data_IF_645861172903
#
_entry.id   IF_645861172903
#
_cell.length_a   1.000
_cell.length_b   1.000
_cell.length_c   1.000
_cell.angle_alpha   90.00
_cell.angle_beta   90.00
_cell.angle_gamma   90.00
#
_symmetry.space_group_name_H-M   'P 1'
#
loop_
_entity.id
_entity.type
_entity.pdbx_description
1 polymer ?
#
# COMPACT_ATOMS: atom_id res chain seq x y z
N UNK A 1 -4.90 -20.47 -23.90
CA UNK A 1 -3.59 -20.02 -24.33
C UNK A 1 -3.03 -21.02 -24.77
N UNK A 2 -2.03 -21.08 -26.07
CA UNK A 2 -1.84 -22.04 -26.64
C UNK A 2 -2.50 -23.25 -26.80
N UNK A 3 -3.65 -23.08 -26.77
CA UNK A 3 -4.55 -24.53 -27.10
C UNK A 3 -5.27 -24.67 -25.79
N UNK A 4 -4.41 -24.52 -24.84
CA UNK A 4 -4.79 -25.11 -23.07
C UNK A 4 -5.74 -23.97 -22.74
N UNK A 5 -7.18 -24.33 -22.17
CA UNK A 5 -8.42 -23.84 -21.47
C UNK A 5 -7.05 -23.25 -20.27
N UNK A 6 -7.67 -22.07 -19.45
CA UNK A 6 -6.84 -21.32 -18.50
C UNK A 6 -7.88 -21.69 -17.47
N UNK A 7 -7.68 -21.59 -15.82
CA UNK A 7 -8.79 -21.78 -15.42
C UNK A 7 -8.54 -20.51 -14.35
N UNK A 8 -7.47 -20.45 -13.85
CA UNK A 8 -6.83 -18.67 -12.70
C UNK A 8 -5.79 -18.16 -13.66
N UNK A 9 -5.76 -16.64 -13.41
CA UNK A 9 -4.84 -16.09 -13.83
C UNK A 9 -4.51 -15.69 -12.50
N UNK A 10 -2.96 -15.58 -12.16
CA UNK A 10 -2.61 -15.06 -10.96
C UNK A 10 -1.59 -13.81 -11.31
N UNK A 11 -1.93 -13.05 -11.23
CA UNK A 11 -1.18 -11.84 -11.31
C UNK A 11 0.18 -11.84 -10.48
N UNK A 12 1.46 -11.78 -10.91
CA UNK A 12 2.72 -11.24 -10.81
C UNK A 12 3.49 -10.33 -11.21
N UNK A 13 2.46 -9.49 -11.68
CA UNK A 13 3.12 -8.16 -12.40
C UNK A 13 1.88 -7.52 -13.19
N UNK A 14 1.63 -6.41 -13.50
CA UNK A 14 0.50 -5.64 -13.72
C UNK A 14 0.17 -4.81 -12.81
N UNK A 15 1.13 -4.04 -11.56
CA UNK A 15 0.55 -3.15 -10.56
C UNK A 15 1.51 -2.39 -10.48
N UNK A 16 2.65 -1.94 -11.75
CA UNK A 16 3.09 -0.83 -12.31
C UNK A 16 3.19 0.00 -13.97
N UNK A 17 2.81 1.02 -13.40
CA UNK A 17 2.56 1.33 -15.49
C UNK A 17 3.66 0.75 -16.42
N UNK A 18 4.82 0.62 -15.72
CA UNK A 18 6.40 -0.33 -16.21
C UNK A 18 6.19 -1.77 -17.14
N UNK A 19 4.75 -2.55 -17.03
CA UNK A 19 4.49 -3.57 -17.01
C UNK A 19 3.42 -3.58 -18.38
N UNK A 20 3.48 -2.13 -18.44
CA UNK A 20 2.02 -1.39 -19.38
C UNK A 20 2.91 -0.60 -20.58
N UNK A 21 4.16 -1.17 -21.29
CA UNK A 21 4.99 0.12 -22.34
C UNK A 21 4.18 -0.01 -23.53
N UNK A 22 3.08 -0.51 -23.79
CA UNK A 22 2.06 -0.25 -24.90
C UNK A 22 1.08 -0.37 -24.90
N UNK A 23 -0.19 0.12 -25.62
CA UNK A 23 -1.58 -0.61 -25.59
C UNK A 23 -1.62 -1.98 -25.59
N UNK A 24 -0.72 -3.32 -26.56
CA UNK A 24 -0.45 -4.60 -26.39
C UNK A 24 -1.31 -5.27 -24.69
N UNK A 25 -0.22 -4.53 -23.86
CA UNK A 25 -0.45 -5.18 -22.59
C UNK A 25 -1.82 -4.89 -21.92
N UNK A 26 -2.43 -3.66 -22.46
CA UNK A 26 -3.48 -3.20 -21.75
C UNK A 26 -4.84 -3.94 -22.44
N UNK A 27 -4.54 -4.21 -23.59
CA UNK A 27 -5.38 -5.10 -24.65
C UNK A 27 -5.48 -6.44 -23.83
N UNK A 28 -3.96 -7.35 -23.41
CA UNK A 28 -3.85 -8.60 -22.75
C UNK A 28 -4.36 -8.34 -21.44
N UNK A 29 -4.57 -7.62 -20.79
CA UNK A 29 -5.06 -7.07 -19.45
C UNK A 29 -6.39 -7.26 -19.24
N UNK A 30 -7.01 -6.37 -20.10
CA UNK A 30 -8.35 -6.24 -20.78
C UNK A 30 -9.16 -8.11 -21.39
N UNK A 31 -8.64 -8.63 -22.02
CA UNK A 31 -8.79 -9.82 -22.54
C UNK A 31 -8.81 -11.13 -21.07
N UNK A 32 -8.03 -11.00 -20.53
CA UNK A 32 -7.91 -11.54 -19.39
C UNK A 32 -8.98 -11.28 -18.40
N UNK A 33 -9.42 -10.36 -17.86
CA UNK A 33 -10.52 -9.76 -17.12
C UNK A 33 -11.25 -10.23 -17.50
N UNK A 34 -12.22 -9.66 -19.30
CA UNK A 34 -13.12 -10.59 -19.71
C UNK A 34 -13.26 -11.61 -20.16
N UNK A 35 -12.30 -12.43 -19.38
CA UNK A 35 -12.59 -14.46 -19.73
C UNK A 35 -13.09 -14.89 -18.54
N UNK A 36 -13.64 -16.21 -18.96
CA UNK A 36 -14.05 -17.15 -17.65
C UNK A 36 -13.33 -17.47 -16.42
N UNK A 37 -11.82 -17.24 -16.90
CA UNK A 37 -10.60 -17.68 -15.87
C UNK A 37 -11.05 -17.00 -14.17
N UNK A 38 -10.90 -16.93 -13.43
CA UNK A 38 -10.75 -16.93 -12.12
C UNK A 38 -9.37 -16.12 -11.53
N UNK A 39 -9.58 -14.34 -11.51
CA UNK A 39 -8.12 -13.38 -11.61
C UNK A 39 -7.88 -13.61 -10.27
N UNK A 40 -6.65 -13.27 -9.59
CA UNK A 40 -5.88 -13.41 -8.56
C UNK A 40 -5.08 -12.30 -8.80
N UNK A 41 -5.38 -10.72 -8.29
CA UNK A 41 -6.43 -10.02 -8.28
C UNK A 41 -7.03 -9.79 -9.72
N UNK A 42 -8.80 -9.57 -9.43
CA UNK A 42 -9.64 -9.13 -10.63
C UNK A 42 -9.24 -7.88 -10.53
N UNK A 43 -9.62 -6.79 -11.62
CA UNK A 43 -9.57 -5.74 -11.49
C UNK A 43 -9.94 -4.77 -10.33
N UNK A 44 -11.13 -5.20 -10.33
CA UNK A 44 -12.11 -4.31 -8.67
C UNK A 44 -11.22 -4.54 -7.69
N UNK A 45 -10.48 -5.88 -7.03
CA UNK A 45 -9.72 -6.13 -5.92
C UNK A 45 -8.33 -5.32 -5.90
N UNK A 46 -7.78 -5.10 -7.55
CA UNK A 46 -6.77 -4.51 -7.48
C UNK A 46 -6.85 -2.81 -7.28
N UNK A 47 -8.31 -2.29 -8.09
CA UNK A 47 -8.58 -1.13 -7.40
C UNK A 47 -8.87 -0.70 -5.88
N UNK A 48 -9.89 -1.64 -5.06
CA UNK A 48 -9.65 -1.62 -3.75
C UNK A 48 -8.24 -1.51 -3.19
N UNK A 49 -7.12 -2.17 -3.66
CA UNK A 49 -5.42 -1.88 -3.00
C UNK A 49 -5.17 -0.67 -3.15
N UNK A 50 -5.74 0.36 -3.94
CA UNK A 50 -5.39 1.66 -3.60
C UNK A 50 -5.21 2.51 -2.64
N UNK A 51 -4.48 3.37 -2.82
CA UNK A 51 -4.11 4.25 -1.63
C UNK A 51 -5.36 4.98 -1.22
N UNK A 52 -5.52 5.63 -2.35
CA UNK A 52 -7.11 6.40 -2.39
C UNK A 52 -7.92 5.89 -1.63
N UNK A 53 -8.65 4.27 -1.97
CA UNK A 53 -9.17 3.17 -0.83
C UNK A 53 -8.85 3.36 0.28
N UNK A 54 -7.46 3.33 0.49
CA UNK A 54 -7.34 2.85 2.30
C UNK A 54 -7.65 4.18 3.16
N UNK A 55 -7.52 5.31 2.30
CA UNK A 55 -8.00 6.75 2.64
C UNK A 55 -9.18 7.09 3.17
N UNK A 56 -10.14 6.52 1.76
CA UNK A 56 -11.70 6.75 2.31
C UNK A 56 -12.29 5.95 2.94
N UNK A 57 -11.78 4.62 3.04
CA UNK A 57 -12.21 3.71 4.15
C UNK A 57 -11.60 4.13 5.80
N UNK A 58 -10.81 5.11 5.85
CA UNK A 58 -10.81 5.31 7.25
C UNK A 58 -11.24 6.10 8.02
N UNK A 59 -12.72 6.85 7.00
CA UNK A 59 -13.22 7.19 7.46
C UNK A 59 -14.79 6.38 8.21
N UNK A 60 -14.48 6.76 9.52
CA UNK A 60 -15.94 5.71 10.14
C UNK A 60 -17.36 5.64 9.57
N UNK A 61 -18.08 6.48 9.00
CA UNK A 61 -18.87 6.68 8.44
C UNK A 61 -18.76 5.54 6.95
N UNK A 62 -17.54 5.33 5.92
CA UNK A 62 -17.38 4.70 4.93
C UNK A 62 -17.02 3.23 5.42
N UNK A 63 -16.40 3.43 6.32
CA UNK A 63 -15.86 1.89 6.92
C UNK A 63 -17.51 0.87 7.22
N UNK A 64 -18.06 1.36 7.94
CA UNK A 64 -19.42 0.98 8.43
C UNK A 64 -20.66 0.44 7.51
N UNK A 65 -20.47 1.28 5.83
CA UNK A 65 -21.18 0.72 5.15
C UNK A 65 -20.50 -1.16 4.51
N UNK A 66 -19.19 -1.44 5.16
CA UNK A 66 -18.75 -3.07 4.43
C UNK A 66 -19.10 -3.76 5.91
N UNK A 67 -18.77 -3.15 7.00
CA UNK A 67 -18.21 -3.93 7.88
C UNK A 67 -19.33 -3.68 9.30
N UNK A 68 -19.70 -4.83 10.28
CA UNK A 68 -20.43 -4.41 11.22
C UNK A 68 -19.77 -3.51 12.04
N UNK A 69 -20.33 -3.01 13.53
CA UNK A 69 -20.24 -2.19 14.11
C UNK A 69 -18.84 -2.99 15.00
N UNK A 70 -19.04 -4.06 15.43
CA UNK A 70 -17.78 -4.72 15.64
C UNK A 70 -16.65 -4.77 15.22
N UNK A 71 -16.50 -5.26 13.97
CA UNK A 71 -15.69 -5.39 13.11
C UNK A 71 -15.07 -4.26 13.02
N UNK A 72 -15.78 -2.72 12.66
CA UNK A 72 -15.04 -1.74 12.35
C UNK A 72 -14.58 -0.83 13.49
N UNK A 73 -14.79 -1.14 14.38
CA UNK A 73 -14.17 -0.69 15.49
C UNK A 73 -12.81 -1.46 15.84
N UNK A 74 -12.79 -2.44 15.71
CA UNK A 74 -11.16 -3.58 15.44
C UNK A 74 -10.42 -3.31 14.14
N UNK A 75 -11.00 -2.95 13.04
CA UNK A 75 -10.04 -2.20 12.08
C UNK A 75 -9.71 -1.07 12.22
N UNK A 76 -10.55 0.38 12.91
CA UNK A 76 -10.24 1.29 13.31
C UNK A 76 -8.82 1.85 13.79
N UNK A 77 -8.79 0.67 14.84
CA UNK A 77 -7.40 0.84 15.64
C UNK A 77 -6.05 0.09 14.81
N UNK A 78 -6.14 -0.33 13.69
CA UNK A 78 -4.85 -0.14 12.64
C UNK A 78 -4.43 1.18 11.57
N UNK A 79 -5.44 1.68 11.92
CA UNK A 79 -5.80 2.94 10.82
C UNK A 79 -4.68 4.57 11.60
N UNK A 80 -3.98 4.80 11.26
CA UNK A 80 -3.16 5.89 11.44
C UNK A 80 -4.25 7.20 10.35
N UNK A 81 -3.82 8.86 10.65
CA UNK A 81 -4.02 9.72 10.05
C UNK A 81 -3.72 9.58 8.49
N UNK A 82 -5.22 9.22 7.74
CA UNK A 82 -5.08 9.32 6.52
C UNK A 82 -5.76 10.23 5.94
N UNK A 83 -5.23 11.40 5.26
CA UNK A 83 -6.36 12.52 4.87
C UNK A 83 -5.60 12.52 3.30
N UNK A 84 -7.29 12.93 2.55
CA UNK A 84 -7.23 13.40 1.11
C UNK A 84 -6.80 14.94 0.96
N UNK A 85 -7.06 14.80 -0.40
CA UNK A 85 -6.14 16.16 -0.73
C UNK A 85 -6.85 17.18 -1.56
N UNK A 86 -8.27 16.83 -2.00
CA UNK A 86 -9.12 16.90 -3.00
C UNK A 86 -9.01 18.98 -3.00
N UNK A 87 -9.18 19.62 -3.71
CA UNK A 87 -9.22 21.21 -4.22
C UNK A 87 -10.26 21.38 -2.92
N UNK A 88 -11.91 20.91 -3.02
CA UNK A 88 -13.08 21.21 -2.41
C UNK A 88 -12.71 20.74 -1.08
N UNK A 89 -11.61 19.76 -0.32
CA UNK A 89 -11.41 19.55 1.40
C UNK A 89 -11.86 20.86 2.08
N UNK A 90 -12.31 21.08 3.03
CA UNK A 90 -12.40 22.19 4.24
C UNK A 90 -11.19 21.94 5.09
N UNK A 91 -10.30 20.26 5.26
CA UNK A 91 -9.26 20.27 5.68
C UNK A 91 -8.11 20.68 5.04
N UNK A 92 -8.03 20.91 3.90
CA UNK A 92 -6.86 21.20 3.38
C UNK A 92 -5.71 22.14 3.63
N UNK A 93 -6.33 23.35 3.64
CA UNK A 93 -5.44 24.74 4.63
C UNK A 93 -4.94 24.12 6.27
N UNK A 94 -6.18 22.95 7.01
CA UNK A 94 -5.12 22.76 8.02
C UNK A 94 -4.55 21.82 7.98
N UNK A 95 -4.26 20.83 7.16
CA UNK A 95 -3.44 19.86 6.39
C UNK A 95 -2.24 20.26 5.95
N UNK A 96 -2.34 21.60 5.27
CA UNK A 96 -0.60 21.97 4.86
C UNK A 96 0.08 22.72 6.20
N UNK A 97 -0.81 23.64 6.80
CA UNK A 97 -0.31 23.67 8.28
C UNK A 97 0.20 22.79 9.33
N UNK A 98 -0.09 22.23 9.57
CA UNK A 98 -0.03 20.68 10.08
C UNK A 98 1.60 19.85 9.51
N UNK A 99 1.53 19.50 8.39
CA UNK A 99 2.49 19.36 7.79
C UNK A 99 3.88 19.91 7.58
N UNK A 100 3.76 21.58 6.64
CA UNK A 100 4.80 22.79 7.66
C UNK A 100 5.20 22.88 8.85
N UNK A 101 4.44 22.54 9.95
CA UNK A 101 4.96 22.37 11.16
C UNK A 101 5.64 21.39 11.53
N UNK A 102 5.46 19.97 10.71
CA UNK A 102 6.07 18.65 11.07
C UNK A 102 6.19 18.35 9.75
N UNK A 103 7.33 18.55 9.18
CA UNK A 103 7.53 17.78 7.46
C UNK A 103 8.29 16.21 8.10
N UNK A 104 8.70 15.73 8.70
CA UNK A 104 9.13 14.44 9.39
C UNK A 104 8.12 13.78 9.34
N UNK A 105 6.13 14.45 9.90
CA UNK A 105 5.71 13.72 10.91
C UNK A 105 4.43 12.94 9.60
N UNK A 106 5.02 12.99 8.56
CA UNK A 106 4.25 12.96 7.01
C UNK A 106 4.33 12.37 6.20
N UNK A 107 3.55 10.97 5.39
CA UNK A 107 4.28 10.70 4.34
C UNK A 107 3.29 10.74 2.85
N UNK A 108 3.73 11.55 1.71
CA UNK A 108 3.10 11.85 0.57
C UNK A 108 3.31 10.58 -0.62
N UNK A 109 2.05 10.25 -0.77
CA UNK A 109 1.91 8.24 -1.30
C UNK A 109 0.70 8.20 -2.19
N UNK A 110 1.68 8.44 -3.51
CA UNK A 110 1.21 8.52 -5.02
C UNK A 110 -0.38 6.83 -4.95
N UNK A 111 -0.60 7.34 -6.13
CA UNK A 111 -1.67 5.59 -6.41
C UNK A 111 -0.31 4.67 -7.28
N UNK A 112 0.21 4.14 -6.64
CA UNK A 112 1.40 3.03 -6.82
C UNK A 112 1.33 2.18 -5.80
N UNK A 113 2.76 0.91 -6.59
CA UNK A 113 2.67 -0.22 -5.55
C UNK A 113 4.23 -0.33 -6.05
N UNK A 114 4.86 -1.14 -5.58
CA UNK A 114 6.01 -1.46 -5.64
C UNK A 114 7.21 -1.18 -4.63
N UNK A 115 7.20 -0.35 -4.07
CA UNK A 115 7.57 0.28 -2.71
C UNK A 115 8.85 1.88 -3.66
N UNK A 116 9.63 3.01 -3.40
CA UNK A 116 10.51 3.80 -4.06
C UNK A 116 9.26 4.71 -4.78
N UNK A 117 8.52 5.32 -4.26
CA UNK A 117 7.17 6.17 -4.46
C UNK A 117 6.86 7.03 -3.53
N UNK A 118 6.94 7.00 -2.72
CA UNK A 118 6.50 8.24 -1.33
C UNK A 118 7.19 9.19 -1.68
N UNK A 119 6.90 10.72 -1.09
CA UNK A 119 7.66 11.49 -0.57
C UNK A 119 7.71 11.55 1.16
N UNK A 120 8.94 12.14 1.31
CA UNK A 120 9.23 12.40 2.52
C UNK A 120 9.84 13.62 3.15
N UNK A 121 9.63 14.77 4.59
CA UNK A 121 10.12 15.33 4.86
C UNK A 121 9.62 16.78 3.90
N UNK A 122 11.12 17.59 3.46
CA UNK A 122 10.80 18.60 3.02
C UNK A 122 10.19 17.93 0.97
N UNK A 123 10.29 17.30 0.43
CA UNK A 123 9.58 16.74 -0.24
C UNK A 123 7.80 17.35 0.05
N UNK A 124 7.94 16.49 1.20
CA UNK A 124 6.35 16.63 0.88
C UNK A 124 5.73 17.94 1.03
N UNK A 125 6.56 18.97 1.89
CA UNK A 125 6.25 20.12 2.11
C UNK A 125 6.27 20.97 0.23
N UNK A 126 7.21 20.80 0.06
CA UNK A 126 7.77 21.10 -1.89
C UNK A 126 6.25 20.76 -2.53
N UNK A 127 6.37 19.15 -2.25
CA UNK A 127 4.75 19.28 -3.38
C UNK A 127 3.71 19.57 -2.95
N UNK A 128 3.40 19.92 -1.60
CA UNK A 128 2.00 20.34 -1.06
C UNK A 128 1.67 22.45 -1.49
N UNK A 129 2.88 22.52 -1.54
CA UNK A 129 3.20 23.81 -2.23
C UNK A 129 3.51 24.36 -3.70
N UNK A 130 3.78 23.08 -4.37
CA UNK A 130 4.22 23.75 -5.68
C UNK A 130 3.15 23.21 -6.90
N UNK A 131 2.67 21.37 -6.39
CA UNK A 131 1.62 20.75 -6.80
C UNK A 131 0.10 21.76 -7.57
N UNK A 132 0.07 21.23 -8.63
CA UNK A 132 -1.62 22.12 -9.19
C UNK A 132 -2.64 20.80 -8.28
N UNK A 133 -3.94 21.48 -8.02
CA UNK A 133 -4.62 21.18 -7.59
C UNK A 133 -4.93 19.49 -8.31
N UNK A 134 -5.01 19.27 -9.64
CA UNK A 134 -5.29 18.42 -9.81
C UNK A 134 -4.49 16.71 -10.05
N UNK A 135 -3.14 17.35 -9.69
CA UNK A 135 -1.63 16.38 -9.29
C UNK A 135 -1.79 15.75 -8.13
N UNK A 136 -2.11 17.38 -6.95
CA UNK A 136 -2.11 17.04 -5.74
C UNK A 136 -3.22 16.07 -5.24
N UNK A 137 -4.32 15.76 -6.08
CA UNK A 137 -5.62 14.54 -5.87
C UNK A 137 -5.14 13.43 -6.49
N UNK A 138 -3.92 13.24 -7.06
CA UNK A 138 -3.35 11.92 -7.40
C UNK A 138 -2.65 11.38 -6.07
N UNK A 139 -2.56 12.14 -4.96
CA UNK A 139 -1.80 11.57 -3.54
C UNK A 139 -2.73 11.57 -2.48
N UNK A 140 -2.66 10.91 -1.69
CA UNK A 140 -3.16 10.83 -0.16
C UNK A 140 -1.51 11.42 0.55
N UNK A 141 -2.28 11.83 2.07
CA UNK A 141 -1.12 12.17 2.72
C UNK A 141 -1.36 11.07 4.19
N UNK A 142 -0.53 10.70 4.62
CA UNK A 142 -0.49 9.71 5.84
C UNK A 142 0.63 10.39 6.85
N UNK A 143 0.13 9.88 8.02
CA UNK A 143 0.59 10.04 9.04
C UNK A 143 2.10 8.67 9.23
N UNK A 144 2.99 9.55 9.96
CA UNK A 144 4.19 8.69 9.91
C UNK A 144 4.09 7.72 10.51
N UNK A 145 4.25 6.67 11.04
CA UNK A 145 4.54 5.36 12.06
C UNK A 145 5.48 5.39 12.08
N UNK A 146 5.99 5.34 13.45
CA UNK A 146 7.54 5.70 14.16
C UNK A 146 7.40 4.68 14.81
N UNK A 147 7.62 3.42 14.72
CA UNK A 147 7.96 2.45 15.65
C UNK A 147 9.59 2.41 16.29
N UNK A 148 9.53 1.83 17.36
CA UNK A 148 10.30 1.79 17.99
C UNK A 148 11.57 0.76 17.43
N UNK A 149 12.84 1.28 17.26
CA UNK A 149 13.81 0.92 16.94
C UNK A 149 14.86 0.11 17.76
N UNK A 150 15.43 -1.41 17.27
CA UNK A 150 15.76 -2.32 17.29
C UNK A 150 17.35 -2.33 16.91
N UNK A 151 19.05 -2.79 17.43
CA UNK A 151 19.39 -2.97 16.97
C UNK A 151 19.10 -4.61 15.98
N UNK A 152 20.07 -4.30 15.34
CA UNK A 152 20.26 -5.37 14.18
C UNK A 152 21.42 -5.73 13.26
N UNK A 153 21.57 -6.74 13.02
CA UNK A 153 22.64 -7.06 11.42
C UNK A 153 21.96 -7.39 10.07
N UNK A 154 21.89 -6.45 9.28
CA UNK A 154 21.06 -6.75 7.76
C UNK A 154 22.18 -7.57 7.03
N UNK A 155 22.31 -8.46 6.51
CA UNK A 155 22.72 -9.08 5.35
C UNK A 155 22.27 -9.25 4.06
N UNK A 156 23.18 -8.56 2.98
CA UNK A 156 22.77 -8.20 2.00
C UNK A 156 24.11 -8.55 0.95
N UNK A 157 23.90 -8.97 -0.39
CA UNK A 157 24.93 -9.64 -1.22
C UNK A 157 26.28 -10.24 -0.85
N UNK A 158 25.95 -11.16 0.72
CA UNK A 158 27.50 -11.48 1.68
C UNK A 158 28.07 -10.25 2.86
N UNK A 159 27.76 -9.23 2.45
CA UNK A 159 27.59 -8.06 3.37
C UNK A 159 27.16 -7.28 4.32
N UNK A 160 27.47 -8.02 5.55
CA UNK A 160 26.84 -7.28 7.01
C UNK A 160 26.99 -5.94 7.08
N UNK A 161 25.37 -4.75 7.73
CA UNK A 161 25.48 -3.29 8.23
C UNK A 161 24.65 -3.69 9.54
N UNK A 162 25.08 -3.15 10.68
CA UNK A 162 25.11 -3.09 11.89
C UNK A 162 24.21 -2.03 12.10
N UNK A 163 22.96 -1.53 12.63
CA UNK A 163 22.35 -0.36 13.07
C UNK A 163 21.14 -0.73 13.36
N UNK A 164 20.54 0.45 13.97
CA UNK A 164 19.53 0.66 14.58
C UNK A 164 18.29 0.32 12.91
N UNK A 165 17.18 -0.45 13.64
CA UNK A 165 16.62 -1.17 12.16
C UNK A 165 14.67 -0.70 12.69
N UNK A 166 14.12 -1.12 11.80
CA UNK A 166 12.44 -1.25 12.00
C UNK A 166 12.09 -1.90 11.34
N UNK A 167 10.79 -2.62 11.33
CA UNK A 167 9.97 -4.00 10.99
C UNK A 167 9.06 -3.60 10.34
N UNK A 168 8.75 -3.87 9.68
CA UNK A 168 7.20 -4.37 9.68
C UNK A 168 6.43 -5.55 8.88
N UNK A 169 5.61 -5.82 9.74
CA UNK A 169 5.12 -6.99 9.88
C UNK A 169 3.92 -7.04 8.39
N UNK A 170 3.74 -7.66 7.63
CA UNK A 170 3.05 -8.15 7.05
C UNK A 170 1.84 -9.13 6.80
N UNK A 171 1.03 -9.49 7.30
CA UNK A 171 0.04 -10.75 7.13
C UNK A 171 -0.51 -10.91 5.93
N UNK A 172 -0.56 -12.32 5.63
CA UNK A 172 -0.98 -13.02 4.32
C UNK A 172 -2.46 -13.87 4.46
N UNK A 173 -3.69 -13.41 4.07
CA UNK A 173 -4.82 -13.44 3.87
C UNK A 173 -5.20 -14.51 2.32
N UNK A 174 -5.79 -15.64 2.22
CA UNK A 174 -5.88 -16.24 1.33
C UNK A 174 -8.09 -15.77 1.22
N UNK A 175 -8.57 -15.44 0.26
CA UNK A 175 -10.16 -15.39 0.59
C UNK A 175 -10.19 -15.61 -1.12
N UNK A 176 -11.89 -17.01 -1.04
CA UNK A 176 -12.53 -17.12 -2.52
C UNK A 176 -13.83 -16.86 -2.18
N UNK A 177 -14.05 -16.23 -3.22
CA UNK A 177 -15.63 -16.31 -2.87
C UNK A 177 -16.26 -16.37 -4.06
N UNK A 178 -17.55 -17.18 -3.63
CA UNK A 178 -18.54 -17.40 -5.19
C UNK A 178 -19.86 -16.55 -4.42
N UNK A 179 -20.26 -15.96 -6.21
CA UNK A 179 -21.69 -15.46 -5.85
C UNK A 179 -21.71 -14.35 -4.66
N UNK A 180 -20.58 -13.40 -3.94
CA UNK A 180 -20.77 -12.82 -3.10
C UNK A 180 -20.48 -13.63 -2.23
N UNK A 181 -20.36 -14.93 -1.71
CA UNK A 181 -20.08 -15.76 -0.49
C UNK A 181 -19.07 -15.81 -0.34
N UNK A 182 -18.35 -15.77 0.71
CA UNK A 182 -17.00 -16.00 0.89
C UNK A 182 -17.37 -17.62 1.21
N UNK A 183 -16.38 -18.35 0.24
CA UNK A 183 -15.82 -19.95 0.51
C UNK A 183 -14.57 -20.42 1.20
N UNK A 184 -14.05 -19.78 1.07
CA UNK A 184 -12.67 -19.49 1.97
C UNK A 184 -12.34 -18.09 2.20
N UNK A 185 -11.87 -18.05 3.36
CA UNK A 185 -11.30 -16.94 4.09
C UNK A 185 -10.36 -16.92 5.32
N UNK A 186 -8.88 -17.03 5.05
CA UNK A 186 -8.03 -17.36 6.24
C UNK A 186 -6.97 -16.88 6.24
N UNK A 187 -6.08 -16.85 7.22
CA UNK A 187 -4.68 -16.44 7.53
C UNK A 187 -4.29 -17.63 6.89
N UNK A 188 -3.11 -16.68 5.87
CA UNK A 188 -1.73 -17.94 5.39
C UNK A 188 -0.64 -17.67 5.34
N UNK A 189 -0.55 -17.13 6.72
CA UNK A 189 1.24 -16.90 7.68
C UNK A 189 1.50 -15.51 7.24
N UNK A 190 2.81 -14.43 7.62
CA UNK A 190 2.83 -13.69 7.69
C UNK A 190 4.50 -13.41 6.74
N UNK A 191 4.88 -12.17 6.70
CA UNK A 191 5.98 -11.99 6.38
C UNK A 191 6.55 -10.61 7.38
N UNK A 192 7.71 -10.88 7.57
CA UNK A 192 9.01 -9.58 8.60
C UNK A 192 9.82 -8.67 7.42
N UNK A 193 9.49 -7.67 7.09
CA UNK A 193 10.73 -6.88 6.43
C UNK A 193 11.62 -6.29 7.28
N UNK A 194 12.43 -6.16 7.45
CA UNK A 194 13.41 -5.23 8.23
C UNK A 194 14.31 -4.30 7.72
N UNK A 195 14.62 -2.71 7.61
CA UNK A 195 15.84 -2.11 7.25
C UNK A 195 16.02 -1.33 8.38
N UNK A 196 16.90 -0.48 8.15
CA UNK A 196 17.59 0.89 8.87
C UNK A 196 16.59 1.82 8.91
N UNK A 197 16.78 2.00 9.88
CA UNK A 197 15.48 3.55 10.38
C UNK A 197 16.15 4.53 10.07
N UNK A 198 17.01 4.80 9.22
CA UNK A 198 17.73 6.13 8.27
C UNK A 198 17.11 5.97 7.13
N UNK A 199 16.48 4.29 6.73
CA UNK A 199 15.77 4.17 5.22
C UNK A 199 14.34 4.57 5.34
N UNK A 200 13.93 5.41 4.53
CA UNK A 200 12.44 6.22 4.27
C UNK A 200 11.67 4.57 3.49
N UNK A 201 12.42 4.25 2.13
CA UNK A 201 11.75 3.34 1.30
C UNK A 201 11.58 1.82 2.00
N UNK A 202 10.75 1.22 1.76
CA UNK A 202 10.56 -0.20 2.18
C UNK A 202 10.69 -1.17 0.87
N UNK A 203 10.55 -2.11 1.31
CA UNK A 203 10.80 -3.29 0.11
C UNK A 203 11.63 -4.32 -0.13
N UNK A 204 11.57 -5.67 -0.54
CA UNK A 204 12.60 -6.36 -0.45
C UNK A 204 13.26 -6.38 -1.98
N UNK A 205 12.10 -6.40 -2.65
CA UNK A 205 12.78 -6.60 -4.48
C UNK A 205 12.82 -5.22 -4.91
N UNK A 206 12.77 -4.10 -4.64
CA UNK A 206 13.37 -2.68 -4.59
C UNK A 206 15.26 -2.50 -3.20
N UNK A 207 15.36 -3.73 -2.89
CA UNK A 207 16.38 -3.44 -2.08
C UNK A 207 16.86 -2.42 -1.05
N UNK A 208 15.22 -1.91 -0.39
CA UNK A 208 15.07 -1.01 0.49
C UNK A 208 15.57 -1.84 2.17
N UNK A 209 14.82 -3.27 1.89
CA UNK A 209 14.71 -4.05 3.68
C UNK A 209 15.39 -5.22 2.96
N UNK A 210 15.42 -6.12 4.50
CA UNK A 210 15.82 -7.45 4.42
C UNK A 210 14.41 -8.70 4.89
N UNK A 211 14.56 -9.53 4.76
CA UNK A 211 13.58 -10.39 5.19
C UNK A 211 13.95 -10.94 6.58
N UNK A 212 12.99 -11.25 7.30
CA UNK A 212 13.11 -11.26 8.96
C UNK A 212 12.04 -11.94 9.71
N UNK A 213 12.44 -12.84 10.63
CA UNK A 213 11.31 -13.03 11.67
C UNK A 213 10.36 -12.75 12.99
N UNK A 214 9.12 -12.42 13.28
CA UNK A 214 9.01 -11.92 14.01
C UNK A 214 9.77 -13.28 15.45
N UNK A 215 10.21 -12.60 16.57
CA UNK A 215 10.45 -12.87 17.55
C UNK A 215 9.13 -12.09 18.87
N UNK A 216 8.04 -13.40 19.38
CA UNK A 216 7.40 -12.95 20.20
C UNK A 216 7.88 -12.80 22.05
N UNK A 217 7.52 -11.85 22.26
CA UNK A 217 7.97 -10.98 23.76
C UNK A 217 6.96 -11.08 24.40
#
# INVERSE_FOLDING_TARGET
VDGVEVAVAYFRAGYTPTDYPSETEWIGRTLVERSLAIKCPNIAYHLAGTKKVQQVLATPSELRRFLTENQSVLVEKSFTGLFGLEQASPDLPRIKALVAANPTGYVLKPQREGGGNNLYGEEVVEALATLTPAELESFILMERILPQEQPAVLVRNGAPVSGDTISELGMFSVALFDNGKAILNEHAGHLLRTKLSTTNEGGVAAGFAVLSSPFLV
#
